data_IF_378070766756
#
_entry.id   IF_378070766756
#
_cell.length_a   1.000
_cell.length_b   1.000
_cell.length_c   1.000
_cell.angle_alpha   90.00
_cell.angle_beta   90.00
_cell.angle_gamma   90.00
#
_symmetry.space_group_name_H-M   'P 1'
#
loop_
_entity.id
_entity.type
_entity.pdbx_description
1 polymer ?
#
# COMPACT_ATOMS: atom_id res chain seq x y z
N UNK A 1 1.77 25.48 -41.34
CA UNK A 1 2.06 24.32 -42.08
C UNK A 1 2.50 22.72 -41.37
N UNK A 2 1.86 22.05 -41.09
CA UNK A 2 1.79 20.67 -39.93
C UNK A 2 2.84 20.12 -38.92
N UNK A 3 2.83 19.84 -37.76
CA UNK A 3 1.48 18.85 -37.48
C UNK A 3 1.62 17.97 -36.23
N UNK A 4 0.69 18.40 -35.51
CA UNK A 4 0.74 18.08 -34.37
C UNK A 4 -0.03 15.97 -34.07
N UNK A 5 1.18 15.14 -33.28
CA UNK A 5 0.30 13.94 -33.37
C UNK A 5 1.88 13.27 -32.09
N UNK A 6 1.04 12.66 -30.69
CA UNK A 6 0.17 12.26 -30.18
C UNK A 6 0.09 11.30 -29.79
N UNK A 7 0.68 11.32 -28.49
CA UNK A 7 0.06 9.72 -27.87
C UNK A 7 0.46 9.92 -26.29
N UNK A 8 0.05 10.12 -25.53
CA UNK A 8 0.00 10.04 -23.54
C UNK A 8 -0.16 8.93 -23.48
N UNK A 9 0.44 8.36 -21.84
CA UNK A 9 0.05 7.03 -21.69
C UNK A 9 -0.11 7.21 -20.32
N UNK A 10 -1.44 5.69 -19.91
CA UNK A 10 -2.17 5.60 -19.15
C UNK A 10 -1.75 5.67 -18.14
N UNK A 11 -2.39 6.36 -16.88
CA UNK A 11 -2.32 6.25 -15.96
C UNK A 11 -2.94 5.06 -14.59
N UNK A 12 -1.74 4.94 -13.61
CA UNK A 12 -2.59 3.86 -12.72
C UNK A 12 -2.44 4.77 -11.10
N UNK A 13 -3.61 4.61 -10.34
CA UNK A 13 -3.90 5.06 -8.95
C UNK A 13 -4.01 3.68 -8.01
N UNK A 14 -3.22 5.08 -6.86
CA UNK A 14 -3.08 3.94 -5.75
C UNK A 14 -5.15 3.47 -5.15
N UNK A 15 -4.63 1.97 -5.04
CA UNK A 15 -5.60 1.07 -4.08
C UNK A 15 -6.48 2.02 -3.26
N UNK A 16 -7.68 2.19 -3.51
CA UNK A 16 -8.91 2.44 -2.89
C UNK A 16 -10.30 2.03 -3.38
N UNK A 17 -11.06 1.18 -1.75
CA UNK A 17 -12.19 0.73 -2.52
C UNK A 17 -13.10 0.67 -3.48
N UNK A 18 -13.20 2.63 -3.55
CA UNK A 18 -14.02 3.22 -4.45
C UNK A 18 -13.68 2.41 -6.01
N UNK A 19 -12.30 1.83 -6.14
CA UNK A 19 -12.00 2.11 -7.57
C UNK A 19 -11.73 1.00 -7.64
N UNK A 20 -12.27 -0.71 -6.94
CA UNK A 20 -12.96 -1.71 -7.08
C UNK A 20 -13.94 -1.55 -8.24
N UNK A 21 -14.75 -0.33 -7.48
CA UNK A 21 -16.59 -0.34 -7.91
C UNK A 21 -16.35 0.08 -9.33
N UNK A 22 -15.50 0.95 -9.90
CA UNK A 22 -15.17 1.24 -11.04
C UNK A 22 -15.10 0.36 -12.00
N UNK A 23 -13.81 -0.34 -11.42
CA UNK A 23 -13.36 -1.23 -12.51
C UNK A 23 -14.60 -2.57 -12.68
N UNK A 24 -15.47 -3.04 -11.88
CA UNK A 24 -16.70 -3.88 -12.07
C UNK A 24 -17.63 -3.05 -12.78
N UNK A 25 -17.85 -1.84 -13.09
CA UNK A 25 -19.15 -1.26 -14.01
C UNK A 25 -18.19 -1.28 -15.15
N UNK A 26 -16.90 -1.32 -15.69
CA UNK A 26 -16.33 -1.12 -16.88
C UNK A 26 -16.27 -1.91 -17.04
N UNK A 27 -16.14 -3.47 -16.45
CA UNK A 27 -15.84 -4.83 -17.29
C UNK A 27 -17.64 -5.29 -18.00
N UNK A 28 -18.75 -4.81 -16.80
CA UNK A 28 -20.01 -5.12 -17.52
C UNK A 28 -20.27 -4.07 -18.81
N UNK A 29 -19.94 -3.30 -18.89
CA UNK A 29 -20.19 -1.81 -20.14
C UNK A 29 -19.47 -2.84 -21.25
N UNK A 30 -18.27 -3.06 -20.83
CA UNK A 30 -17.51 -3.65 -22.17
C UNK A 30 -18.30 -4.67 -23.03
N UNK A 31 -18.38 -5.81 -22.06
CA UNK A 31 -19.81 -7.03 -22.16
C UNK A 31 -21.22 -6.80 -22.71
N UNK A 32 -21.49 -5.33 -22.25
CA UNK A 32 -22.92 -5.02 -23.22
C UNK A 32 -22.60 -4.69 -24.52
N UNK A 33 -21.47 -3.62 -24.51
CA UNK A 33 -21.13 -3.44 -25.90
C UNK A 33 -20.79 -4.21 -26.65
N UNK A 34 -20.19 -5.09 -26.30
CA UNK A 34 -19.71 -6.23 -27.42
C UNK A 34 -20.44 -7.75 -27.74
N UNK A 35 -21.96 -7.23 -27.06
CA UNK A 35 -23.02 -7.77 -27.29
C UNK A 35 -24.17 -7.17 -28.33
N UNK A 36 -24.27 -6.05 -28.46
CA UNK A 36 -25.12 -5.38 -29.13
C UNK A 36 -24.49 -5.17 -30.81
N UNK A 37 -23.27 -4.98 -31.17
CA UNK A 37 -22.26 -4.77 -32.38
C UNK A 37 -22.31 -6.39 -33.23
N UNK A 38 -23.65 -7.19 -33.86
CA UNK A 38 -24.01 -7.98 -34.30
C UNK A 38 -25.20 -7.95 -35.33
N UNK A 39 -25.51 -6.53 -35.54
CA UNK A 39 -26.23 -6.28 -37.24
C UNK A 39 -25.85 -5.35 -37.41
N UNK A 40 -25.73 -5.49 -38.51
CA UNK A 40 -26.02 -3.95 -39.72
C UNK A 40 -24.79 -3.34 -39.89
N UNK A 41 -24.16 -3.17 -41.48
CA UNK A 41 -23.70 -2.31 -42.07
C UNK A 41 -22.72 -0.90 -42.36
N UNK A 42 -21.52 -0.67 -43.59
CA UNK A 42 -20.56 -0.16 -43.43
C UNK A 42 -20.99 0.88 -44.47
N UNK A 43 -21.10 1.92 -43.67
CA UNK A 43 -19.80 3.41 -43.50
C UNK A 43 -20.36 4.46 -43.13
N UNK A 44 -19.23 4.79 -41.92
CA UNK A 44 -19.27 5.94 -41.37
C UNK A 44 -18.50 5.71 -40.31
N UNK A 45 -16.87 5.37 -40.02
CA UNK A 45 -16.21 4.78 -39.17
C UNK A 45 -15.16 5.75 -38.47
N UNK A 46 -15.17 7.07 -38.99
CA UNK A 46 -14.00 7.98 -38.65
C UNK A 46 -14.77 9.12 -37.59
N UNK A 47 -16.06 9.48 -37.61
CA UNK A 47 -16.65 10.55 -36.66
C UNK A 47 -17.29 9.65 -35.46
N UNK A 48 -17.48 9.08 -35.39
CA UNK A 48 -18.25 7.88 -33.95
C UNK A 48 -16.92 7.45 -33.15
N UNK A 49 -15.88 7.08 -33.95
CA UNK A 49 -14.67 6.85 -33.27
C UNK A 49 -13.84 7.83 -31.97
N UNK A 50 -14.52 8.96 -32.49
CA UNK A 50 -13.72 10.15 -32.07
C UNK A 50 -14.69 10.35 -30.69
N UNK A 51 -15.95 10.67 -30.89
CA UNK A 51 -17.02 10.63 -29.82
C UNK A 51 -16.61 9.28 -28.81
N UNK A 52 -17.13 8.12 -29.09
CA UNK A 52 -16.64 7.43 -28.42
C UNK A 52 -15.19 7.17 -27.73
N UNK A 53 -14.49 7.60 -27.94
CA UNK A 53 -13.04 7.59 -27.37
C UNK A 53 -13.50 8.72 -26.72
N UNK A 54 -13.88 10.38 -26.85
CA UNK A 54 -14.43 11.36 -25.64
C UNK A 54 -15.02 10.45 -24.38
N UNK A 55 -16.24 10.22 -24.85
CA UNK A 55 -16.98 9.14 -23.95
C UNK A 55 -16.42 7.77 -22.91
N UNK A 56 -15.46 7.24 -23.52
CA UNK A 56 -14.45 6.10 -22.66
C UNK A 56 -13.53 7.01 -21.45
N UNK A 57 -12.91 8.12 -22.06
CA UNK A 57 -12.36 9.06 -21.38
C UNK A 57 -13.04 9.34 -19.79
N UNK A 58 -14.72 10.12 -20.22
CA UNK A 58 -15.07 10.48 -18.85
C UNK A 58 -15.47 9.04 -18.55
N UNK A 59 -15.67 8.04 -18.87
CA UNK A 59 -15.85 6.89 -17.65
C UNK A 59 -14.75 6.41 -17.58
N UNK A 60 -13.21 7.12 -17.46
CA UNK A 60 -12.16 6.52 -16.93
C UNK A 60 -12.08 7.36 -16.06
N UNK A 61 -12.90 7.35 -14.60
CA UNK A 61 -12.84 8.12 -13.28
C UNK A 61 -11.87 8.70 -12.52
N UNK A 62 -10.88 8.97 -13.05
CA UNK A 62 -9.55 9.04 -12.63
C UNK A 62 -9.73 10.78 -12.61
N UNK A 63 -9.98 11.10 -13.87
CA UNK A 63 -10.17 12.24 -14.26
C UNK A 63 -11.90 13.08 -14.33
N UNK A 64 -12.62 12.22 -13.56
CA UNK A 64 -13.77 12.10 -13.98
C UNK A 64 -14.24 13.81 -13.34
N UNK A 65 -15.14 14.60 -12.99
CA UNK A 65 -16.04 15.90 -12.41
C UNK A 65 -16.46 15.08 -11.79
N UNK A 66 -16.68 13.45 -11.51
CA UNK A 66 -17.13 13.33 -10.47
C UNK A 66 -16.47 12.95 -9.21
N UNK A 67 -14.69 12.61 -9.43
CA UNK A 67 -13.77 12.46 -8.36
C UNK A 67 -13.15 13.57 -7.56
N UNK A 68 -14.02 14.72 -8.16
CA UNK A 68 -13.36 16.01 -7.65
C UNK A 68 -15.02 16.90 -6.99
N UNK A 69 -15.85 16.42 -7.57
CA UNK A 69 -17.28 16.83 -7.12
C UNK A 69 -17.64 16.26 -4.92
N UNK A 70 -17.56 17.88 -4.07
CA UNK A 70 -17.82 16.96 -2.84
C UNK A 70 -19.24 16.50 -2.57
N UNK A 71 -20.29 16.73 -3.33
CA UNK A 71 -21.70 16.20 -2.50
C UNK A 71 -21.54 14.51 -3.41
N UNK A 72 -21.04 14.05 -4.37
CA UNK A 72 -20.61 12.79 -4.70
C UNK A 72 -19.50 11.90 -3.91
N UNK A 73 -18.44 12.75 -3.85
CA UNK A 73 -17.89 12.11 -2.80
C UNK A 73 -18.23 12.01 -1.56
N UNK A 74 -18.93 12.57 -1.03
CA UNK A 74 -20.19 12.44 0.37
C UNK A 74 -21.37 11.54 0.42
N UNK A 75 -21.69 11.36 -1.00
CA UNK A 75 -22.79 10.34 -1.24
C UNK A 75 -22.06 8.90 -1.75
N UNK A 76 -20.85 8.53 -2.19
CA UNK A 76 -20.22 7.64 -2.32
C UNK A 76 -19.57 7.18 -0.82
N UNK A 77 -19.56 7.94 0.11
CA UNK A 77 -18.91 7.67 1.44
C UNK A 77 -20.34 6.92 2.39
N UNK A 78 -21.45 7.70 2.15
CA UNK A 78 -22.56 7.46 3.13
C UNK A 78 -23.42 6.55 2.90
N UNK A 79 -23.30 5.84 1.21
CA UNK A 79 -24.01 4.78 0.74
C UNK A 79 -23.26 3.56 1.03
N UNK A 80 -21.86 3.52 1.03
CA UNK A 80 -21.08 2.40 1.72
C UNK A 80 -20.96 2.36 3.00
N UNK A 81 -20.70 3.44 3.29
CA UNK A 81 -20.71 3.32 5.30
C UNK A 81 -21.32 1.78 6.13
N UNK A 82 -23.03 2.29 6.07
CA UNK A 82 -23.71 1.17 6.30
C UNK A 82 -23.22 0.03 6.03
N UNK A 83 -23.07 -0.32 4.89
CA UNK A 83 -22.52 -2.03 4.66
C UNK A 83 -21.19 -2.28 5.19
N UNK A 84 -20.02 -1.10 5.38
CA UNK A 84 -18.62 -1.34 6.01
C UNK A 84 -19.10 -1.69 7.31
N UNK A 85 -19.98 -0.30 7.88
CA UNK A 85 -20.62 -0.94 9.64
C UNK A 85 -21.01 -1.84 10.10
N UNK A 86 -21.77 -2.73 9.11
CA UNK A 86 -22.83 -4.01 9.56
C UNK A 86 -21.50 -4.87 9.21
N UNK A 87 -20.63 -5.15 8.11
CA UNK A 87 -19.57 -6.12 7.78
C UNK A 87 -18.60 -6.00 8.99
N UNK A 88 -18.38 -4.80 9.85
CA UNK A 88 -17.29 -5.13 10.63
C UNK A 88 -17.79 -5.59 11.89
N UNK A 89 -19.46 -5.76 11.91
CA UNK A 89 -19.71 -6.31 13.27
C UNK A 89 -19.89 -8.07 13.37
N UNK A 90 -20.08 -8.21 12.25
CA UNK A 90 -19.91 -9.92 11.56
C UNK A 90 -18.42 -10.61 12.40
N UNK A 91 -19.04 -11.60 13.18
CA UNK A 91 -17.91 -12.48 13.90
C UNK A 91 -16.74 -13.27 13.06
N UNK A 92 -15.53 -13.44 13.54
CA UNK A 92 -14.74 -13.53 12.64
C UNK A 92 -14.82 -14.84 11.90
N UNK A 93 -15.58 -16.33 12.40
CA UNK A 93 -15.88 -16.84 10.86
C UNK A 93 -16.26 -16.58 9.77
N UNK A 94 -17.35 -15.36 10.11
CA UNK A 94 -18.42 -14.95 9.15
C UNK A 94 -17.45 -13.91 8.18
N UNK A 95 -16.56 -13.03 8.61
CA UNK A 95 -16.15 -12.34 8.07
C UNK A 95 -14.93 -12.72 6.90
N UNK A 96 -14.19 -14.08 7.64
CA UNK A 96 -13.79 -14.66 6.94
C UNK A 96 -14.21 -16.19 5.89
N UNK A 97 -15.44 -16.48 5.98
CA UNK A 97 -16.18 -17.10 4.96
C UNK A 97 -16.44 -16.12 3.59
N UNK A 98 -16.57 -14.34 4.17
CA UNK A 98 -17.36 -13.46 3.49
C UNK A 98 -15.65 -13.08 2.17
N UNK A 99 -14.32 -13.38 3.18
CA UNK A 99 -13.30 -13.53 2.45
C UNK A 99 -12.99 -14.63 1.32
N UNK A 100 -13.38 -15.70 1.74
CA UNK A 100 -13.68 -16.76 0.63
C UNK A 100 -14.55 -16.26 -0.69
N UNK A 101 -15.58 -16.22 -0.50
CA UNK A 101 -16.49 -15.97 -1.52
C UNK A 101 -16.12 -14.34 -2.39
N UNK A 102 -15.46 -13.32 -1.54
CA UNK A 102 -14.65 -12.15 -2.08
C UNK A 102 -13.56 -13.24 -3.31
N UNK A 103 -12.75 -13.88 -2.67
CA UNK A 103 -11.59 -14.25 -3.56
C UNK A 103 -12.12 -15.09 -4.76
N UNK A 104 -13.27 -15.52 -4.23
CA UNK A 104 -13.47 -16.80 -5.58
C UNK A 104 -14.15 -15.62 -6.84
N UNK A 105 -14.73 -14.94 -6.56
CA UNK A 105 -15.70 -13.89 -7.45
C UNK A 105 -14.04 -12.89 -8.08
N UNK A 106 -13.06 -12.31 -7.40
CA UNK A 106 -11.84 -11.55 -7.39
C UNK A 106 -11.31 -12.24 -8.37
N UNK A 107 -10.89 -13.61 -7.88
CA UNK A 107 -9.76 -14.17 -8.73
C UNK A 107 -10.78 -14.99 -9.74
N UNK A 108 -11.10 -15.94 -9.56
CA UNK A 108 -11.83 -17.06 -10.88
C UNK A 108 -12.79 -16.06 -11.99
N UNK A 109 -13.78 -14.85 -11.01
CA UNK A 109 -14.72 -14.42 -12.09
C UNK A 109 -14.00 -13.06 -12.59
N UNK A 110 -13.74 -12.20 -11.55
CA UNK A 110 -13.26 -11.03 -12.03
C UNK A 110 -11.65 -11.27 -13.40
N UNK A 111 -11.03 -12.25 -12.34
CA UNK A 111 -9.34 -12.04 -12.74
C UNK A 111 -8.47 -10.78 -12.43
N UNK A 112 -8.59 -10.22 -10.78
CA UNK A 112 -7.95 -8.96 -10.19
C UNK A 112 -6.91 -9.29 -10.46
N UNK A 113 -5.59 -8.57 -11.51
CA UNK A 113 -4.40 -8.61 -11.51
C UNK A 113 -3.85 -9.88 -11.57
N UNK A 114 -4.13 -10.70 -12.25
CA UNK A 114 -3.39 -12.15 -11.93
C UNK A 114 -2.19 -11.54 -12.86
N UNK A 115 -2.24 -10.89 -14.04
CA UNK A 115 -0.81 -11.02 -14.92
C UNK A 115 0.14 -10.01 -14.13
N UNK A 116 -0.29 -9.25 -13.28
CA UNK A 116 0.79 -8.42 -12.82
C UNK A 116 0.96 -8.86 -11.40
N UNK A 117 0.56 -9.88 -10.76
CA UNK A 117 0.81 -10.60 -9.52
C UNK A 117 1.51 -12.02 -10.17
N UNK A 118 1.50 -12.45 -11.15
CA UNK A 118 2.40 -13.76 -11.64
C UNK A 118 3.73 -12.81 -12.17
N UNK A 119 3.46 -11.77 -13.06
CA UNK A 119 4.82 -11.24 -13.67
C UNK A 119 5.58 -10.90 -12.47
N UNK A 120 5.40 -10.22 -11.39
CA UNK A 120 6.01 -9.68 -10.12
C UNK A 120 6.35 -10.90 -9.23
N UNK A 121 5.76 -12.34 -8.70
CA UNK A 121 6.22 -13.33 -7.86
C UNK A 121 7.22 -14.07 -9.37
N UNK A 122 6.88 -14.11 -10.56
CA UNK A 122 7.94 -14.71 -11.37
C UNK A 122 9.20 -13.82 -11.63
N UNK A 123 9.35 -12.68 -11.36
CA UNK A 123 10.62 -11.73 -11.44
C UNK A 123 11.65 -11.87 -10.13
N UNK A 124 10.68 -11.81 -8.60
CA UNK A 124 11.27 -12.49 -7.41
C UNK A 124 11.62 -13.36 -7.24
N UNK A 125 10.80 -14.87 -8.07
CA UNK A 125 11.43 -16.01 -7.63
C UNK A 125 11.72 -16.74 -9.18
N UNK A 126 12.53 -16.22 -9.84
CA UNK A 126 12.87 -16.99 -11.43
C UNK A 126 12.70 -18.25 -11.32
N UNK A 127 13.38 -18.99 -10.37
CA UNK A 127 13.31 -20.80 -10.32
C UNK A 127 11.99 -21.08 -9.98
N UNK A 128 11.10 -20.39 -9.47
CA UNK A 128 9.70 -21.17 -9.84
C UNK A 128 9.10 -21.91 -10.67
N UNK A 129 8.64 -22.63 -11.28
CA UNK A 129 8.10 -23.28 -12.51
C UNK A 129 6.53 -22.36 -12.26
N UNK A 130 5.95 -22.19 -13.78
CA UNK A 130 4.51 -21.31 -13.92
C UNK A 130 3.43 -21.86 -13.00
N UNK A 131 3.84 -23.43 -12.38
CA UNK A 131 2.69 -24.15 -11.62
C UNK A 131 2.30 -23.33 -10.56
N UNK A 132 4.12 -23.09 -9.74
CA UNK A 132 4.20 -22.39 -9.04
C UNK A 132 4.03 -21.26 -8.66
N UNK A 133 4.34 -20.47 -9.95
CA UNK A 133 3.88 -19.38 -9.98
C UNK A 133 2.30 -18.94 -9.05
N UNK A 134 1.39 -19.62 -10.01
CA UNK A 134 0.01 -19.70 -10.04
C UNK A 134 -0.59 -19.71 -8.95
N UNK A 135 0.04 -21.17 -8.15
CA UNK A 135 -0.19 -21.64 -6.83
C UNK A 135 0.02 -20.60 -5.92
N UNK A 136 1.35 -19.84 -5.49
CA UNK A 136 1.72 -18.76 -4.95
C UNK A 136 0.89 -17.35 -5.36
N UNK A 137 0.17 -17.01 -6.29
CA UNK A 137 -0.70 -16.25 -6.64
C UNK A 137 -1.82 -16.42 -6.16
N UNK A 138 -2.64 -17.84 -6.33
CA UNK A 138 -3.35 -17.91 -5.78
C UNK A 138 -3.49 -17.75 -4.47
N UNK A 139 -2.60 -17.85 -3.41
CA UNK A 139 -2.83 -18.01 -2.21
C UNK A 139 -2.18 -16.20 -1.31
N UNK A 140 -1.77 -15.43 -2.59
CA UNK A 140 -1.36 -13.90 -2.54
C UNK A 140 -2.79 -13.44 -2.20
N UNK A 141 -3.57 -13.79 -3.83
CA UNK A 141 -5.36 -13.32 -4.06
C UNK A 141 -5.95 -13.73 -3.06
N UNK A 142 -5.86 -14.77 -1.97
CA UNK A 142 -7.03 -15.00 -0.74
C UNK A 142 -6.43 -13.95 0.19
N UNK A 143 -5.11 -13.96 0.57
CA UNK A 143 -4.82 -13.11 1.85
C UNK A 143 -4.99 -11.74 1.18
N UNK A 144 -4.81 -11.32 0.24
CA UNK A 144 -5.39 -9.63 0.08
C UNK A 144 -6.88 -9.35 0.22
N UNK A 145 -7.90 -10.63 -0.03
CA UNK A 145 -9.34 -10.75 0.55
C UNK A 145 -9.42 -10.87 1.73
N UNK A 146 -8.40 -11.42 2.59
CA UNK A 146 -8.49 -11.37 4.00
C UNK A 146 -7.69 -10.28 4.73
N UNK A 147 -7.06 -9.33 4.20
CA UNK A 147 -6.76 -7.82 4.68
C UNK A 147 -7.45 -6.88 4.56
N UNK A 148 -8.71 -7.53 2.92
CA UNK A 148 -9.19 -6.10 3.04
C UNK A 148 -10.38 -6.57 3.93
N UNK A 149 -10.66 -7.60 4.13
CA UNK A 149 -11.60 -7.71 5.02
C UNK A 149 -11.68 -7.25 6.42
N UNK A 150 -9.97 -7.63 6.93
CA UNK A 150 -9.62 -7.07 8.26
C UNK A 150 -9.31 -5.57 8.52
N UNK A 151 -9.45 -5.01 7.25
CA UNK A 151 -9.34 -3.22 7.33
C UNK A 151 -10.85 -2.91 7.50
N UNK A 152 -11.90 -3.50 6.70
CA UNK A 152 -12.96 -3.53 7.43
C UNK A 152 -13.63 -3.47 8.70
N UNK A 153 -13.02 -4.81 9.42
CA UNK A 153 -13.14 -5.35 10.70
C UNK A 153 -12.39 -4.32 12.08
N UNK A 154 -11.30 -3.23 11.63
CA UNK A 154 -11.08 -2.63 12.16
C UNK A 154 -11.83 -1.32 12.55
N UNK A 155 -12.96 -1.19 11.75
CA UNK A 155 -14.00 -0.07 12.61
C UNK A 155 -14.60 -0.59 13.78
N UNK A 156 -14.52 -1.86 13.88
CA UNK A 156 -15.61 -2.27 14.95
C UNK A 156 -14.57 -2.93 15.89
N UNK A 157 -13.67 -3.86 15.50
CA UNK A 157 -12.84 -4.53 16.50
C UNK A 157 -12.36 -3.36 17.94
N UNK A 158 -12.74 -4.14 19.27
CA UNK A 158 -12.14 -3.65 20.18
C UNK A 158 -10.68 -3.89 20.36
N UNK A 159 -10.23 -3.24 21.21
CA UNK A 159 -8.63 -3.06 21.98
C UNK A 159 -8.30 -4.19 21.92
N UNK A 160 -8.89 -5.10 23.13
CA UNK A 160 -8.80 -6.43 23.79
C UNK A 160 -8.59 -7.58 22.58
N UNK A 161 -9.62 -7.19 21.44
CA UNK A 161 -9.77 -7.79 20.39
C UNK A 161 -8.82 -8.35 19.32
N UNK A 162 -8.14 -6.73 18.97
CA UNK A 162 -6.86 -7.43 18.33
C UNK A 162 -5.48 -7.77 19.18
N UNK A 163 -5.31 -7.45 19.95
CA UNK A 163 -4.75 -7.78 20.79
C UNK A 163 -4.38 -8.77 21.08
N UNK A 164 -5.41 -9.73 21.43
CA UNK A 164 -5.17 -11.27 21.18
C UNK A 164 -5.02 -11.95 19.55
N UNK A 165 -4.92 -11.40 18.74
CA UNK A 165 -4.79 -11.31 16.94
C UNK A 165 -3.04 -11.03 16.60
N UNK A 166 -2.81 -9.90 17.44
CA UNK A 166 -1.51 -9.05 17.13
C UNK A 166 -0.56 -8.97 18.25
N UNK A 167 0.43 -9.45 17.95
CA UNK A 167 1.44 -9.69 19.39
C UNK A 167 2.39 -8.49 18.59
N UNK A 168 3.38 -8.40 19.91
CA UNK A 168 4.77 -7.56 19.39
C UNK A 168 5.45 -8.36 20.35
N UNK A 169 6.49 -8.39 19.65
CA UNK A 169 8.09 -9.01 20.97
C UNK A 169 9.02 -7.65 20.25
N UNK A 170 10.07 -7.81 21.48
CA UNK A 170 11.02 -6.97 21.62
C UNK A 170 10.80 -5.35 21.28
N UNK A 171 9.89 -5.67 22.45
CA UNK A 171 9.12 -3.87 22.63
C UNK A 171 9.83 -2.96 23.26
N UNK A 172 10.07 -3.92 24.81
CA UNK A 172 11.27 -3.67 25.45
C UNK A 172 12.41 -2.52 25.10
N UNK A 173 13.39 -2.67 24.05
CA UNK A 173 14.22 -2.43 23.14
C UNK A 173 14.01 -0.92 22.32
N UNK A 174 12.67 -1.03 21.97
CA UNK A 174 11.86 0.54 21.47
C UNK A 174 11.84 1.18 22.52
N UNK A 175 11.10 0.62 23.97
CA UNK A 175 10.58 1.40 25.14
C UNK A 175 11.13 2.35 25.57
N UNK A 176 12.76 1.81 25.55
CA UNK A 176 14.08 2.67 26.01
C UNK A 176 14.56 3.72 25.53
N UNK A 177 14.43 4.26 24.11
CA UNK A 177 14.45 4.94 23.58
C UNK A 177 13.24 6.01 24.02
N UNK A 178 11.63 5.58 24.10
CA UNK A 178 10.87 6.42 24.30
C UNK A 178 11.11 7.17 25.94
N UNK A 179 11.63 6.15 26.92
CA UNK A 179 12.09 6.46 28.71
C UNK A 179 13.24 7.88 28.09
N UNK A 180 14.09 7.74 26.94
CA UNK A 180 15.55 8.80 27.18
C UNK A 180 14.95 9.99 25.92
N UNK A 181 13.85 10.11 25.82
CA UNK A 181 13.30 11.55 24.87
C UNK A 181 13.81 11.25 23.68
N UNK A 182 14.11 9.96 23.27
CA UNK A 182 15.04 9.89 21.80
C UNK A 182 13.53 9.26 20.75
N UNK A 183 13.49 10.02 19.70
CA UNK A 183 12.47 9.74 19.10
C UNK A 183 13.27 8.80 17.87
N UNK A 184 12.22 7.87 17.44
CA UNK A 184 12.54 6.86 16.44
C UNK A 184 11.85 6.73 15.17
N UNK A 185 12.59 5.95 14.22
CA UNK A 185 12.29 5.81 12.60
C UNK A 185 11.39 4.17 12.96
N UNK A 186 10.21 3.91 12.69
CA UNK A 186 9.81 2.48 12.45
C UNK A 186 9.67 2.62 10.53
N UNK A 187 9.83 1.84 9.98
CA UNK A 187 9.83 1.22 8.63
C UNK A 187 9.07 -0.06 8.78
N UNK A 188 7.73 -0.26 7.88
CA UNK A 188 6.93 -1.29 7.69
C UNK A 188 7.03 -1.60 6.23
N UNK A 189 6.25 -2.48 5.86
CA UNK A 189 6.28 -2.93 4.44
C UNK A 189 4.69 -3.55 4.31
N UNK A 190 4.19 -3.64 3.52
CA UNK A 190 2.99 -4.30 3.51
C UNK A 190 2.83 -5.72 2.92
N UNK A 191 3.31 -6.20 3.75
CA UNK A 191 3.70 -7.37 4.03
C UNK A 191 2.72 -8.03 5.48
N UNK A 192 1.94 -9.23 5.29
CA UNK A 192 1.19 -10.23 6.31
C UNK A 192 0.12 -8.83 6.45
N UNK A 193 -0.66 -8.77 7.98
CA UNK A 193 -1.24 -7.63 8.33
C UNK A 193 -0.39 -6.20 8.64
N UNK A 194 -0.35 -5.62 7.56
CA UNK A 194 0.16 -4.35 7.91
C UNK A 194 -1.06 -3.59 8.48
N UNK A 195 -2.17 -3.50 8.45
CA UNK A 195 -3.43 -2.98 8.40
C UNK A 195 -3.62 -2.81 10.28
N UNK A 196 -3.56 -4.21 10.47
CA UNK A 196 -3.34 -4.19 12.05
C UNK A 196 -2.13 -3.78 12.89
N UNK A 197 -1.46 -3.29 12.28
CA UNK A 197 -0.36 -2.59 13.35
C UNK A 197 -1.15 -1.50 14.79
N UNK A 198 -2.13 -1.00 13.45
CA UNK A 198 -2.80 -0.40 14.89
C UNK A 198 -2.72 -0.99 16.28
N UNK A 199 -2.87 -2.28 16.58
CA UNK A 199 -2.31 -2.86 18.14
C UNK A 199 -1.30 -1.99 18.87
N UNK A 200 -0.37 -2.07 17.88
CA UNK A 200 1.09 -1.06 18.53
C UNK A 200 0.77 -0.26 19.48
N UNK A 201 -0.18 0.45 19.25
CA UNK A 201 -0.02 1.63 20.78
C UNK A 201 -0.41 1.03 21.60
N UNK A 202 -0.37 -0.35 22.08
CA UNK A 202 -1.19 -0.96 23.31
C UNK A 202 0.84 -1.16 24.05
N UNK A 203 1.16 -1.59 22.86
CA UNK A 203 2.67 -2.00 23.63
C UNK A 203 3.79 -0.53 23.54
N UNK A 204 3.76 0.22 22.51
CA UNK A 204 4.42 1.16 23.12
C UNK A 204 4.48 2.43 23.56
N UNK A 205 5.24 2.98 24.24
CA UNK A 205 5.39 4.19 25.31
C UNK A 205 5.52 5.41 24.09
N UNK A 206 5.10 5.48 23.67
CA UNK A 206 5.39 6.25 22.39
C UNK A 206 4.41 7.05 21.87
N UNK A 207 4.34 8.41 21.71
CA UNK A 207 3.21 8.93 20.89
C UNK A 207 3.65 8.35 19.19
N UNK A 208 2.82 7.79 18.46
CA UNK A 208 3.05 7.31 16.90
C UNK A 208 2.28 8.47 16.12
N UNK A 209 3.46 8.51 15.10
CA UNK A 209 2.78 9.16 13.81
C UNK A 209 3.21 8.51 12.96
N UNK A 210 2.21 8.11 12.06
CA UNK A 210 1.85 7.15 10.77
C UNK A 210 2.07 8.40 9.85
N UNK A 211 3.04 8.25 9.40
CA UNK A 211 3.28 8.66 7.72
C UNK A 211 2.36 8.38 6.49
N UNK A 212 1.62 9.27 6.13
CA UNK A 212 0.65 8.76 5.22
C UNK A 212 0.78 10.20 4.21
N UNK A 213 -0.29 9.40 3.53
CA UNK A 213 -0.41 9.80 1.90
C UNK A 213 -2.17 10.14 1.87
N UNK A 214 -2.50 11.51 2.14
CA UNK A 214 -4.10 11.20 2.17
C UNK A 214 -4.79 10.95 1.14
N UNK A 215 -5.55 10.30 1.38
CA UNK A 215 -6.56 9.87 0.06
C UNK A 215 -8.06 11.02 -1.02
N UNK A 216 -7.84 10.53 -2.12
CA UNK A 216 -8.77 12.00 -2.37
C UNK A 216 -9.65 12.27 -2.24
N UNK A 217 -10.30 10.87 -1.72
CA UNK A 217 -11.90 11.42 -1.39
C UNK A 217 -12.15 11.94 0.42
N UNK A 218 -12.38 13.06 0.44
CA UNK A 218 -12.05 13.83 1.80
C UNK A 218 -12.90 13.13 2.99
N UNK A 219 -14.32 12.22 3.10
CA UNK A 219 -15.09 11.84 3.64
C UNK A 219 -14.29 10.00 4.01
N UNK A 220 -14.11 9.39 3.02
CA UNK A 220 -12.86 8.15 3.35
C UNK A 220 -11.32 8.56 3.99
N UNK A 221 -11.06 9.41 3.59
CA UNK A 221 -9.69 9.62 3.97
C UNK A 221 -9.74 10.43 5.58
N UNK A 222 -10.99 11.17 6.35
CA UNK A 222 -11.31 11.61 7.58
C UNK A 222 -11.50 9.87 8.37
N UNK A 223 -12.39 9.13 7.95
CA UNK A 223 -13.02 8.08 8.31
C UNK A 223 -11.44 6.85 8.08
N UNK A 224 -10.65 6.79 7.46
CA UNK A 224 -9.73 5.80 7.42
C UNK A 224 -8.58 6.40 8.31
N UNK A 225 -8.26 7.91 8.64
CA UNK A 225 -7.59 7.97 9.96
C UNK A 225 -7.83 8.30 11.00
N UNK A 226 -9.82 8.49 11.41
CA UNK A 226 -10.03 8.05 12.61
C UNK A 226 -10.09 6.29 13.11
N UNK A 227 -10.53 5.48 11.85
CA UNK A 227 -10.38 4.03 11.98
C UNK A 227 -8.69 3.44 12.43
N UNK A 228 -7.94 4.58 11.92
CA UNK A 228 -6.22 3.61 12.27
C UNK A 228 -6.19 4.48 13.53
N UNK A 229 -6.50 5.81 13.45
CA UNK A 229 -6.26 6.44 15.13
C UNK A 229 -6.48 6.34 16.13
N UNK A 230 -7.45 5.53 15.93
CA UNK A 230 -8.77 4.88 17.02
C UNK A 230 -7.93 4.25 18.43
N UNK A 231 -6.50 4.16 18.58
CA UNK A 231 -5.71 3.70 19.79
C UNK A 231 -4.58 4.44 20.16
N UNK A 232 -4.57 5.32 19.29
CA UNK A 232 -3.77 6.76 19.78
C UNK A 232 -2.80 6.60 18.45
N UNK A 233 -2.36 6.67 17.60
CA UNK A 233 -1.72 7.33 16.74
C UNK A 233 -2.63 8.25 15.71
N UNK A 234 -1.44 8.94 15.48
CA UNK A 234 -1.65 9.81 14.76
C UNK A 234 -1.18 10.08 13.26
N UNK A 235 -2.38 9.52 12.13
CA UNK A 235 -1.77 9.74 10.93
C UNK A 235 -1.74 11.15 10.20
N UNK A 236 -0.24 11.77 10.26
CA UNK A 236 0.07 12.52 9.61
C UNK A 236 1.17 12.98 7.78
N UNK A 237 1.22 13.89 7.16
CA UNK A 237 1.95 13.90 5.99
C UNK A 237 3.14 14.06 6.54
N UNK A 238 4.36 13.98 5.86
CA UNK A 238 5.28 13.69 5.69
C UNK A 238 6.09 15.22 5.82
N UNK A 239 5.80 16.12 5.65
CA UNK A 239 6.25 17.34 6.04
C UNK A 239 5.74 17.55 7.50
N UNK A 240 4.37 17.54 8.03
CA UNK A 240 3.95 17.22 8.91
C UNK A 240 4.89 16.74 9.98
N UNK A 241 5.41 15.63 10.23
CA UNK A 241 6.27 14.59 10.70
C UNK A 241 7.47 15.24 10.99
N UNK A 242 8.41 15.93 9.88
CA UNK A 242 9.01 16.76 9.82
C UNK A 242 9.10 18.27 11.21
N UNK A 243 7.92 18.71 10.91
CA UNK A 243 7.31 19.67 12.08
C UNK A 243 7.49 19.33 13.31
N UNK A 244 6.70 17.93 13.35
CA UNK A 244 6.54 17.54 14.48
C UNK A 244 8.08 17.32 15.44
N UNK A 245 9.03 16.85 14.40
CA UNK A 245 10.31 16.25 15.24
C UNK A 245 11.14 17.79 15.74
N UNK A 246 10.60 18.93 14.48
CA UNK A 246 11.62 19.65 14.64
C UNK A 246 10.89 20.28 16.16
N UNK A 247 9.58 20.35 16.33
CA UNK A 247 9.05 21.41 17.88
C UNK A 247 9.89 19.93 18.79
N UNK A 248 9.57 19.15 18.93
CA UNK A 248 10.23 18.38 20.24
C UNK A 248 11.28 17.95 20.13
N UNK A 249 11.84 19.07 19.90
CA UNK A 249 13.73 18.61 20.18
C UNK A 249 14.14 19.03 21.49
N UNK A 250 13.24 19.82 22.00
CA UNK A 250 13.57 20.49 23.10
C UNK A 250 12.45 19.95 24.27
N UNK A 251 11.52 18.73 24.10
CA UNK A 251 10.91 18.41 25.10
C UNK A 251 11.25 16.91 25.31
N UNK A 252 10.57 16.48 26.62
CA UNK A 252 11.07 14.95 26.91
C UNK A 252 10.19 14.39 26.43
N UNK A 253 8.95 14.39 25.64
CA UNK A 253 8.20 13.66 24.56
C UNK A 253 9.07 13.54 23.03
N UNK A 254 9.03 12.06 23.16
CA UNK A 254 9.67 11.48 22.10
C UNK A 254 8.59 11.01 21.13
N UNK A 255 8.47 10.93 20.01
CA UNK A 255 8.02 9.94 18.68
C UNK A 255 8.24 8.82 18.59
N UNK A 256 7.69 8.58 18.02
CA UNK A 256 7.22 7.14 16.91
C UNK A 256 7.11 7.34 15.60
N UNK A 257 7.80 7.60 14.52
CA UNK A 257 7.39 7.54 13.36
C UNK A 257 7.16 6.75 12.03
N UNK A 258 6.51 6.13 12.26
CA UNK A 258 6.15 5.15 11.27
C UNK A 258 6.00 5.16 9.73
N UNK A 259 6.54 4.50 8.97
CA UNK A 259 6.73 4.50 7.84
C UNK A 259 6.07 3.08 6.25
N UNK A 260 5.48 3.21 5.77
CA UNK A 260 5.46 1.90 5.07
C UNK A 260 6.35 2.20 3.69
N UNK A 261 7.19 1.79 4.20
CA UNK A 261 8.44 2.21 3.02
C UNK A 261 8.78 1.68 1.36
N UNK A 262 8.30 0.17 1.66
CA UNK A 262 8.07 -0.36 0.06
C UNK A 262 7.26 0.09 -0.43
N UNK A 263 6.79 0.90 -0.33
CA UNK A 263 5.53 2.23 -1.87
C UNK A 263 7.14 2.43 -2.94
N UNK A 264 5.77 2.46 -4.02
CA UNK A 264 6.67 2.80 -5.67
C UNK A 264 6.01 4.48 -5.83
N UNK A 265 7.45 5.77 -5.68
CA UNK A 265 6.95 6.62 -6.52
C UNK A 265 6.56 6.94 -7.60
N UNK A 266 6.04 7.71 -7.71
CA UNK A 266 5.36 7.92 -9.34
C UNK A 266 6.71 8.39 -9.86
N UNK A 267 6.38 7.86 -11.47
CA UNK A 267 7.52 7.92 -12.80
C UNK A 267 8.40 9.35 -12.21
N UNK A 268 7.68 10.60 -12.37
CA UNK A 268 7.94 11.90 -12.21
C UNK A 268 9.08 12.00 -11.10
N UNK A 269 8.85 11.36 -9.87
CA UNK A 269 9.43 11.23 -8.73
C UNK A 269 10.50 10.24 -8.49
N UNK A 270 10.26 9.16 -8.99
CA UNK A 270 11.19 8.03 -8.92
C UNK A 270 12.86 8.55 -9.59
N UNK A 271 13.65 9.26 -8.33
CA UNK A 271 15.52 9.64 -8.52
C UNK A 271 15.79 8.79 -8.30
N UNK A 272 15.98 7.78 -7.01
CA UNK A 272 16.02 7.17 -5.95
C UNK A 272 15.74 5.47 -6.47
N UNK A 273 17.38 4.75 -6.51
CA UNK A 273 16.83 2.84 -7.11
C UNK A 273 17.58 2.44 -6.24
N UNK A 274 17.14 1.04 -5.71
CA UNK A 274 17.76 0.67 -4.91
C UNK A 274 17.23 -1.16 -5.49
N UNK A 275 18.22 -2.18 -4.83
CA UNK A 275 17.88 -3.57 -5.36
C UNK A 275 17.18 -3.93 -4.58
N UNK A 276 15.57 -5.10 -5.26
CA UNK A 276 14.93 -5.20 -3.88
C UNK A 276 14.27 -6.67 -5.21
N UNK A 277 14.37 -7.69 -4.48
CA UNK A 277 14.02 -9.23 -5.11
C UNK A 277 14.51 -9.22 -6.55
N UNK A 278 16.05 -9.24 -6.81
CA UNK A 278 16.65 -9.23 -7.98
C UNK A 278 15.92 -8.36 -8.92
N UNK A 279 15.39 -7.20 -8.88
CA UNK A 279 15.21 -5.92 -9.53
C UNK A 279 15.61 -5.15 -9.07
N UNK A 280 16.40 -3.63 -10.00
CA UNK A 280 16.24 -2.28 -9.94
C UNK A 280 14.91 -1.57 -9.39
N UNK A 281 14.86 -1.55 -8.29
CA UNK A 281 13.65 -0.83 -7.92
C UNK A 281 13.72 0.85 -7.44
N UNK A 282 12.37 1.56 -7.38
CA UNK A 282 12.73 2.73 -7.24
C UNK A 282 11.89 2.96 -6.27
N UNK A 283 12.57 3.87 -5.38
CA UNK A 283 12.26 3.70 -3.67
C UNK A 283 11.97 5.43 -3.08
N UNK A 284 11.91 5.64 -1.94
CA UNK A 284 11.43 6.74 -1.28
C UNK A 284 12.85 7.08 -0.49
N UNK A 285 13.58 7.62 -0.18
CA UNK A 285 14.66 8.10 0.78
C UNK A 285 14.27 8.33 2.28
N UNK A 286 12.64 8.81 2.33
CA UNK A 286 12.24 9.72 2.85
C UNK A 286 12.14 9.44 4.74
N UNK A 287 12.22 7.71 5.20
CA UNK A 287 12.59 7.49 6.55
C UNK A 287 14.24 7.68 6.33
N UNK A 288 15.00 7.17 5.56
CA UNK A 288 16.52 7.10 5.52
C UNK A 288 16.66 9.00 5.99
N UNK A 289 16.55 9.66 5.34
CA UNK A 289 17.00 10.74 4.99
C UNK A 289 16.31 11.83 7.03
N UNK A 290 15.56 11.41 7.00
CA UNK A 290 14.47 11.72 8.59
C UNK A 290 15.46 11.26 9.35
N UNK A 291 16.06 9.95 9.55
CA UNK A 291 16.87 9.10 10.39
C UNK A 291 18.12 9.89 10.47
N UNK A 292 18.77 10.03 9.37
CA UNK A 292 20.17 10.69 9.78
C UNK A 292 19.80 12.65 10.12
N UNK A 293 19.30 12.70 9.77
CA UNK A 293 18.62 14.34 9.63
C UNK A 293 18.98 14.84 11.62
N UNK A 294 18.24 13.65 12.13
CA UNK A 294 17.90 13.62 13.58
C UNK A 294 18.89 12.37 14.49
N UNK A 295 20.06 12.03 13.98
CA UNK A 295 20.38 10.93 14.68
C UNK A 295 19.48 9.61 15.03
N UNK A 296 18.31 9.51 14.73
CA UNK A 296 17.12 8.61 15.17
C UNK A 296 17.97 7.27 15.00
N UNK A 297 17.30 6.22 16.32
CA UNK A 297 17.32 4.78 15.89
C UNK A 297 16.48 4.56 14.53
N UNK A 298 16.84 3.40 13.80
CA UNK A 298 15.61 2.81 12.84
C UNK A 298 15.46 1.43 13.11
N UNK A 299 13.79 1.27 13.34
CA UNK A 299 13.44 -0.57 13.13
C UNK A 299 12.86 -0.51 12.00
N UNK A 300 12.40 -2.19 11.17
CA UNK A 300 11.77 -2.77 10.68
C UNK A 300 10.73 -3.76 11.40
N UNK A 301 9.41 -3.30 11.44
CA UNK A 301 8.58 -3.97 11.94
C UNK A 301 8.65 -5.21 10.94
N UNK A 302 9.03 -6.18 11.49
CA UNK A 302 8.74 -7.69 10.96
C UNK A 302 7.33 -7.93 11.50
N UNK A 303 6.68 -8.66 10.18
CA UNK A 303 5.15 -8.82 10.46
C UNK A 303 5.41 -10.05 9.70
N UNK A 304 5.07 -11.15 10.60
CA UNK A 304 4.73 -12.57 10.64
C UNK A 304 3.02 -12.83 10.51
N UNK A 305 2.50 -13.40 9.23
CA UNK A 305 1.14 -14.21 9.55
C UNK A 305 1.22 -16.23 10.39
N UNK A 306 0.75 -16.43 11.62
CA UNK A 306 0.87 -17.36 12.26
C UNK A 306 -0.20 -18.50 11.52
N UNK A 307 -1.19 -17.77 11.61
CA UNK A 307 -2.85 -18.16 10.93
C UNK A 307 -3.71 -17.06 10.45
N UNK A 308 -4.50 -17.63 10.03
CA UNK A 308 -5.75 -16.73 9.14
C UNK A 308 -6.38 -16.11 10.71
N UNK A 309 -5.78 -14.58 10.28
CA UNK A 309 -6.27 -13.57 11.63
C UNK A 309 -5.30 -13.59 12.78
N UNK A 310 -4.22 -14.26 13.01
CA UNK A 310 -3.24 -13.84 13.60
C UNK A 310 -1.72 -13.58 13.16
N UNK A 311 -1.47 -12.33 13.96
CA UNK A 311 -0.16 -12.29 13.66
C UNK A 311 0.71 -11.92 14.60
N UNK A 312 2.20 -12.18 13.85
CA UNK A 312 3.04 -12.02 15.16
C UNK A 312 3.73 -10.76 14.56
N UNK A 313 4.11 -9.67 15.23
CA UNK A 313 5.12 -8.42 15.07
C UNK A 313 7.06 -9.07 15.68
N UNK A 314 7.27 -8.51 15.40
CA UNK A 314 8.59 -8.18 16.15
C UNK A 314 9.46 -6.94 15.34
N UNK A 315 10.58 -6.27 16.30
CA UNK A 315 11.02 -4.85 15.72
C UNK A 315 12.47 -5.40 15.70
N UNK A 316 12.86 -5.65 14.32
CA UNK A 316 14.42 -6.30 13.85
C UNK A 316 15.03 -4.11 13.64
N UNK A 317 16.02 -4.49 14.45
CA UNK A 317 16.77 -3.58 14.42
C UNK A 317 17.47 -3.06 13.04
N UNK A 318 17.78 -1.55 12.41
CA UNK A 318 18.14 -1.79 11.62
C UNK A 318 19.61 -0.81 11.69
N UNK A 319 19.30 0.41 12.45
CA UNK A 319 20.38 1.43 13.47
C UNK A 319 20.20 1.63 14.74
N UNK A 320 20.81 2.04 15.42
CA UNK A 320 21.10 3.02 16.71
C UNK A 320 21.17 4.43 16.65
N UNK A 321 21.92 4.60 15.53
CA UNK A 321 22.28 6.09 15.21
C UNK A 321 22.48 6.17 13.89
N UNK A 322 21.34 6.48 12.79
CA UNK A 322 21.57 6.75 11.37
C UNK A 322 22.38 7.82 10.70
N UNK A 323 22.70 8.58 11.87
CA UNK A 323 23.30 9.95 11.47
C UNK A 323 25.36 9.32 11.35
N UNK A 324 25.31 8.53 11.54
CA UNK A 324 26.81 7.62 11.62
C UNK A 324 27.00 6.73 10.80
N UNK A 325 25.87 6.50 10.10
CA UNK A 325 25.64 5.33 8.86
C UNK A 325 26.16 5.50 7.51
N UNK A 326 26.79 4.94 6.80
CA UNK A 326 26.86 5.29 5.16
C UNK A 326 25.07 5.74 4.75
N UNK A 327 25.64 6.79 3.90
CA UNK A 327 23.87 7.16 3.07
C UNK A 327 23.85 5.44 2.17
N UNK A 328 22.53 5.37 1.96
CA UNK A 328 21.79 4.32 1.38
C UNK A 328 22.33 2.78 2.78
N UNK A 329 22.19 2.99 3.68
CA UNK A 329 22.98 2.14 4.72
C UNK A 329 21.47 1.68 5.34
N UNK A 330 20.27 2.49 5.73
CA UNK A 330 19.17 2.27 6.22
C UNK A 330 18.33 2.15 5.39
N UNK A 331 17.94 2.15 3.77
CA UNK A 331 17.32 2.00 2.88
C UNK A 331 17.70 0.26 2.23
N UNK A 332 19.13 -0.05 2.13
CA UNK A 332 19.09 -1.23 1.42
C UNK A 332 18.61 -2.27 2.92
N UNK A 333 19.33 -1.99 3.97
CA UNK A 333 19.06 -2.74 5.05
C UNK A 333 17.56 -2.95 4.93
N UNK A 334 16.36 -1.98 5.17
CA UNK A 334 15.42 -2.39 5.07
C UNK A 334 14.91 -3.24 4.31
N UNK A 335 15.28 -3.16 2.77
CA UNK A 335 15.12 -4.18 2.01
C UNK A 335 15.63 -5.25 1.80
N UNK A 336 16.88 -5.48 2.41
CA UNK A 336 17.26 -7.17 2.34
C UNK A 336 16.94 -7.32 3.18
N UNK A 337 15.98 -6.93 4.83
CA UNK A 337 15.38 -7.73 5.85
C UNK A 337 14.19 -7.87 5.38
N UNK A 338 13.31 -6.97 4.41
CA UNK A 338 12.19 -7.45 4.37
C UNK A 338 12.11 -8.31 2.59
N UNK A 339 13.32 -8.86 1.78
CA UNK A 339 13.30 -9.63 1.28
C UNK A 339 13.51 -11.11 2.04
N UNK A 340 14.41 -11.26 3.01
CA UNK A 340 14.35 -12.42 4.09
C UNK A 340 12.73 -12.62 4.58
N UNK A 341 12.43 -11.62 4.53
CA UNK A 341 11.07 -11.89 5.44
C UNK A 341 9.84 -12.31 4.32
N UNK A 342 9.98 -11.81 3.32
CA UNK A 342 9.44 -12.35 1.67
C UNK A 342 9.49 -13.96 1.68
N UNK A 343 10.95 -13.97 1.53
CA UNK A 343 11.28 -15.15 1.17
C UNK A 343 10.77 -16.21 1.85
N UNK A 344 10.50 -16.34 3.19
CA UNK A 344 9.99 -17.16 3.87
C UNK A 344 8.53 -16.80 4.06
N UNK A 345 7.90 -16.04 3.79
CA UNK A 345 6.31 -16.28 3.48
C UNK A 345 5.80 -15.01 2.44
N UNK A 346 6.07 -15.94 1.49
CA UNK A 346 6.00 -15.32 0.03
C UNK A 346 4.80 -14.89 -0.17
N UNK A 347 4.03 -15.47 -0.10
CA UNK A 347 1.79 -15.45 0.17
C UNK A 347 1.81 -14.19 0.95
N UNK A 348 1.96 -13.84 1.73
CA UNK A 348 1.97 -12.42 2.71
C UNK A 348 2.21 -11.32 1.76
N UNK A 349 3.00 -11.03 0.86
CA UNK A 349 3.38 -9.63 0.22
C UNK A 349 2.35 -8.94 -0.77
N UNK A 350 2.20 -7.59 -0.57
CA UNK A 350 1.40 -7.19 -1.49
C UNK A 350 1.69 -7.41 -3.30
N UNK A 351 1.38 -8.67 -3.99
CA UNK A 351 2.03 -8.69 -5.30
C UNK A 351 1.25 -8.19 -6.53
N UNK A 352 0.39 -7.38 -5.91
CA UNK A 352 -0.84 -6.93 -6.72
C UNK A 352 -0.28 -5.73 -7.15
N UNK A 353 0.67 -5.06 -6.09
CA UNK A 353 1.14 -3.68 -6.51
C UNK A 353 2.05 -3.82 -7.39
N UNK A 354 2.07 -2.57 -8.88
CA UNK A 354 2.86 -2.26 -9.79
C UNK A 354 4.19 -2.15 -9.06
N UNK A 355 4.89 -2.94 -8.30
CA UNK A 355 6.81 -1.74 -8.40
C UNK A 355 7.39 -1.93 -8.81
N UNK A 356 7.67 -2.42 -10.13
CA UNK A 356 8.56 -2.36 -11.05
C UNK A 356 8.25 -1.86 -12.24
N UNK A 357 6.99 -0.86 -12.61
CA UNK A 357 6.82 -0.23 -13.16
C UNK A 357 7.28 1.03 -13.51
N UNK A 358 8.53 1.00 -13.42
CA UNK A 358 9.42 2.41 -13.58
C UNK A 358 11.02 1.68 -13.36
N UNK A 359 11.52 1.80 -14.47
CA UNK A 359 12.96 1.68 -14.58
C UNK A 359 13.90 2.79 -14.61
N UNK A 360 15.18 2.51 -14.14
CA UNK A 360 15.87 4.49 -14.31
C UNK A 360 16.24 4.67 -15.64
N UNK A 361 15.77 3.90 -16.82
CA UNK A 361 15.89 4.87 -18.38
C UNK A 361 14.72 5.09 -18.48
N UNK A 362 13.71 4.95 -17.61
CA UNK A 362 12.51 5.73 -17.92
C UNK A 362 12.38 7.24 -17.52
N UNK A 363 13.16 7.44 -16.79
CA UNK A 363 13.63 8.68 -15.68
C UNK A 363 14.05 9.55 -16.24
N UNK A 364 13.14 10.89 -16.95
CA UNK A 364 14.04 12.05 -17.10
C UNK A 364 14.92 13.40 -16.66
N UNK A 365 15.02 12.49 -15.13
CA UNK A 365 15.60 13.48 -13.86
C UNK A 365 16.86 12.82 -14.14
N UNK A 366 18.21 13.08 -12.83
CA UNK A 366 19.18 12.56 -13.03
C UNK A 366 18.78 11.29 -11.90
N UNK A 367 18.90 10.22 -11.91
CA UNK A 367 18.51 9.01 -11.25
C UNK A 367 20.49 8.85 -10.37
N UNK A 368 19.73 7.85 -8.93
CA UNK A 368 20.85 7.80 -7.71
C UNK A 368 20.62 6.43 -7.71
N UNK A 369 22.03 5.76 -8.01
CA UNK A 369 21.84 4.34 -7.65
C UNK A 369 22.40 3.99 -6.51
N UNK A 370 21.64 2.84 -5.27
CA UNK A 370 22.51 2.60 -4.05
C UNK A 370 23.43 2.00 -4.74
N UNK A 371 24.69 1.72 -3.22
CA UNK A 371 25.75 0.84 -4.18
C UNK A 371 25.17 -0.50 -3.99
N UNK A 372 23.94 -1.21 -3.82
CA UNK A 372 23.11 -2.46 -3.82
C UNK A 372 23.17 -3.20 -5.76
N UNK A 373 22.72 -1.62 -6.10
CA UNK A 373 22.50 -1.68 -7.67
C UNK A 373 23.76 -2.24 -8.79
N UNK A 374 24.94 -1.18 -7.68
CA UNK A 374 26.35 -1.07 -8.51
C UNK A 374 26.96 -2.60 -8.38
N UNK A 375 26.53 -2.92 -7.86
CA UNK A 375 26.98 -4.81 -7.43
C UNK A 375 26.91 -6.08 -7.72
#
# INVERSE_FOLDING_TARGET
MQETTGEKPKMFTSLNPVNVELVFIKKLKVLKTLKTDNTGDHNDRDSDNVNAVKHIKILSGQDSIFAKNPLMQAAAFYIAYPLIWLIARLPFPVIYALSDVVYFILYYIIGYRKEVIFSNIKRAFPDLSNKEVVALSKKSTRHFCDIFVEMIKSTGISRREVQKRFTCDNVEEVNAFAKAGQPIVLMLAHQASYEWTIALDDFIDFRTYVVYKPIKNKYFDQYIRKVRGKFGSDLVPMKKAYNIIRGSRNSDEAGLYALVADQAPKPSFAQFFTKFLNETTPVFMGGERMAHQYAMPVYFLKVEKIKRGYYKSHFEKITLDASKEKEWFVTDSFFQQLETLIKKQPEYYLWSHKRWKTKPEDVKRAVELSPRVQR
#
